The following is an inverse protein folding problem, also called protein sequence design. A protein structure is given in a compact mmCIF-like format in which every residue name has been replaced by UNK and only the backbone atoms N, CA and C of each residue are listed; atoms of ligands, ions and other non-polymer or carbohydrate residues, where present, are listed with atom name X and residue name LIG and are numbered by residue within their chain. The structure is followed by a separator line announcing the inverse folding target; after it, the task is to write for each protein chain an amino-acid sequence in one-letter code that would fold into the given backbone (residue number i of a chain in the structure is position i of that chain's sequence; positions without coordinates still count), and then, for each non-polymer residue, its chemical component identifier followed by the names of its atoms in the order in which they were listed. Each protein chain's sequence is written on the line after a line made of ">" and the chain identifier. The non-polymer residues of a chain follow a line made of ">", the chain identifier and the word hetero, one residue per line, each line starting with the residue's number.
data_IF_336884780615
#
_entry.id   IF_336884780615
#
_cell.length_a   1.000
_cell.length_b   1.000
_cell.length_c   1.000
_cell.angle_alpha   90.00
_cell.angle_beta   90.00
_cell.angle_gamma   90.00
#
_symmetry.space_group_name_H-M   'P 1'
#
loop_
_entity.id
_entity.type
_entity.pdbx_description
1 polymer ?
#
# COMPACT_ATOMS: atom_id res chain seq x y z
N UNK A 1 -5.03 -28.79 -14.77
CA UNK A 1 -4.74 -27.92 -15.88
C UNK A 1 -3.69 -27.27 -15.61
N UNK A 2 -2.70 -27.69 -15.91
CA UNK A 2 -1.23 -27.49 -15.82
C UNK A 2 -0.31 -27.01 -17.17
N UNK A 3 -0.50 -25.24 -18.02
CA UNK A 3 -0.03 -25.12 -18.94
C UNK A 3 1.36 -24.78 -18.39
N UNK A 4 2.51 -25.60 -18.37
CA UNK A 4 4.06 -24.61 -18.15
C UNK A 4 4.34 -24.52 -19.53
N UNK A 5 5.35 -23.59 -19.85
CA UNK A 5 5.93 -23.47 -20.81
C UNK A 5 7.04 -22.41 -20.55
N UNK A 6 8.95 -23.43 -20.86
CA UNK A 6 10.03 -23.24 -20.29
C UNK A 6 10.93 -22.28 -20.83
N UNK A 7 11.93 -22.14 -20.27
CA UNK A 7 13.24 -21.55 -20.50
C UNK A 7 13.68 -21.24 -21.54
N UNK A 8 14.93 -19.92 -21.98
CA UNK A 8 15.63 -18.81 -21.34
C UNK A 8 16.54 -17.62 -22.57
N UNK A 9 16.39 -16.85 -22.23
CA UNK A 9 17.67 -16.05 -22.17
C UNK A 9 17.32 -14.40 -22.37
N UNK A 10 18.01 -13.97 -21.34
CA UNK A 10 18.45 -12.62 -21.06
C UNK A 10 18.77 -12.65 -20.02
N UNK A 11 19.91 -12.44 -19.26
CA UNK A 11 20.70 -12.35 -18.29
C UNK A 11 20.73 -10.43 -17.65
N UNK A 12 20.45 -10.31 -16.65
CA UNK A 12 20.36 -8.88 -16.25
C UNK A 12 19.81 -9.50 -14.78
N UNK A 13 21.30 -8.90 -13.75
CA UNK A 13 20.98 -9.18 -11.98
C UNK A 13 21.32 -8.00 -11.73
N UNK A 14 20.60 -7.64 -10.80
CA UNK A 14 20.62 -6.52 -9.87
C UNK A 14 19.28 -5.99 -8.84
N UNK A 15 19.41 -6.27 -7.56
CA UNK A 15 18.30 -6.32 -6.96
C UNK A 15 17.77 -5.16 -6.59
N UNK A 16 16.54 -5.20 -6.05
CA UNK A 16 15.50 -4.35 -5.27
C UNK A 16 14.53 -4.39 -5.11
N UNK A 17 13.54 -4.86 -4.32
CA UNK A 17 11.98 -5.51 -3.99
C UNK A 17 10.77 -4.42 -5.02
N UNK A 18 11.20 -4.49 -6.20
CA UNK A 18 9.58 -4.19 -6.96
C UNK A 18 9.29 -5.81 -7.50
N UNK A 19 8.25 -5.71 -7.65
CA UNK A 19 7.76 -6.99 -7.90
C UNK A 19 7.30 -6.69 -9.09
N UNK A 20 8.53 -6.87 -10.26
CA UNK A 20 8.56 -7.07 -11.38
C UNK A 20 7.66 -8.35 -11.75
N UNK A 21 6.56 -8.40 -11.70
CA UNK A 21 5.36 -8.66 -12.98
C UNK A 21 6.27 -8.65 -14.74
N UNK A 22 6.81 -9.77 -15.01
CA UNK A 22 7.35 -9.18 -16.18
C UNK A 22 6.56 -8.47 -17.12
N UNK A 23 7.01 -7.42 -17.58
CA UNK A 23 6.05 -5.98 -18.33
C UNK A 23 5.56 -7.15 -19.65
N UNK A 24 4.53 -6.64 -19.73
CA UNK A 24 3.80 -7.33 -21.28
C UNK A 24 4.78 -6.48 -22.28
N UNK A 25 5.01 -7.44 -23.37
CA UNK A 25 5.92 -7.15 -24.73
C UNK A 25 5.29 -4.92 -25.21
N UNK A 26 6.66 -4.30 -25.44
CA UNK A 26 6.13 -2.98 -25.59
C UNK A 26 5.39 -3.03 -26.79
N UNK A 27 5.03 -4.00 -27.59
CA UNK A 27 3.89 -3.98 -28.87
C UNK A 27 2.60 -4.84 -28.25
N UNK A 28 2.75 -4.93 -27.47
CA UNK A 28 1.14 -5.25 -27.12
C UNK A 28 0.13 -4.03 -25.80
N UNK A 29 -1.03 -4.06 -26.41
CA UNK A 29 -2.13 -3.18 -26.04
C UNK A 29 -2.73 -3.67 -24.70
N UNK A 30 -2.92 -3.31 -23.56
CA UNK A 30 -4.24 -3.81 -22.60
C UNK A 30 -5.21 -3.84 -23.17
N UNK A 31 -6.07 -4.37 -22.55
CA UNK A 31 -7.45 -4.28 -22.92
C UNK A 31 -7.84 -3.75 -21.48
N UNK A 32 -8.48 -2.70 -21.05
CA UNK A 32 -8.82 -2.03 -19.90
C UNK A 32 -10.08 -2.74 -19.53
N UNK A 33 -10.91 -2.77 -20.24
CA UNK A 33 -12.40 -3.29 -20.02
C UNK A 33 -12.11 -4.75 -19.44
N UNK A 34 -11.12 -5.90 -19.79
CA UNK A 34 -11.16 -6.61 -19.14
C UNK A 34 -10.47 -6.91 -17.83
N UNK A 35 -9.82 -6.08 -17.82
CA UNK A 35 -9.23 -6.16 -15.94
C UNK A 35 -10.17 -6.64 -15.19
N UNK A 36 -9.81 -7.37 -14.16
CA UNK A 36 -10.32 -8.08 -13.09
C UNK A 36 -9.54 -7.68 -11.60
N UNK A 37 -10.24 -7.91 -10.59
CA UNK A 37 -9.24 -7.71 -9.27
C UNK A 37 -7.99 -8.20 -9.34
N UNK A 38 -7.43 -9.14 -9.92
CA UNK A 38 -6.51 -10.04 -9.71
C UNK A 38 -5.78 -10.15 -11.16
N UNK A 39 -5.92 -9.56 -12.23
CA UNK A 39 -5.40 -10.04 -13.90
C UNK A 39 -5.38 -8.83 -14.84
N UNK A 40 -5.01 -8.46 -15.72
CA UNK A 40 -4.68 -7.93 -16.69
C UNK A 40 -4.74 -8.59 -18.02
N UNK A 41 -5.13 -8.06 -19.11
CA UNK A 41 -5.43 -8.85 -20.60
C UNK A 41 -4.46 -7.85 -21.83
N UNK A 42 -3.91 -8.54 -22.58
CA UNK A 42 -3.32 -7.86 -23.15
C UNK A 42 -3.98 -8.59 -24.78
N UNK A 43 -3.61 -7.68 -25.64
CA UNK A 43 -4.37 -8.36 -27.54
C UNK A 43 -2.34 -7.91 -27.86
N UNK A 44 -1.62 -9.36 -28.50
CA UNK A 44 -0.90 -9.06 -29.60
C UNK A 44 -0.79 -8.73 -30.82
N UNK A 45 -2.02 -8.48 -31.03
CA UNK A 45 -2.22 -7.94 -32.45
C UNK A 45 -2.29 -8.68 -33.84
N UNK A 46 -2.29 -10.54 -32.95
CA UNK A 46 -1.78 -11.53 -34.05
C UNK A 46 -2.97 -12.33 -33.82
N UNK A 47 -3.94 -11.98 -32.95
CA UNK A 47 -5.05 -13.17 -32.72
C UNK A 47 -4.86 -13.83 -31.43
N UNK A 48 -4.08 -13.76 -30.70
CA UNK A 48 -3.19 -14.32 -29.25
C UNK A 48 -3.46 -13.36 -28.37
N UNK A 49 -3.08 -13.53 -26.95
CA UNK A 49 -3.56 -12.93 -25.88
C UNK A 49 -2.59 -12.99 -24.62
N UNK A 50 -2.19 -12.21 -24.04
CA UNK A 50 -0.98 -12.26 -22.78
C UNK A 50 -1.86 -11.80 -21.64
N UNK A 51 -1.91 -12.34 -20.54
CA UNK A 51 -2.23 -12.27 -19.30
C UNK A 51 -1.10 -12.31 -18.37
N UNK A 52 -1.18 -10.80 -17.21
CA UNK A 52 -0.47 -11.07 -16.18
C UNK A 52 -1.80 -11.20 -15.18
N UNK A 53 -1.33 -12.22 -14.59
CA UNK A 53 -2.24 -13.02 -13.06
C UNK A 53 -1.48 -12.62 -11.80
N UNK A 54 -2.28 -12.48 -10.69
CA UNK A 54 -1.59 -12.05 -9.68
C UNK A 54 -2.02 -12.66 -8.47
N UNK A 55 -1.41 -13.42 -7.58
CA UNK A 55 -1.85 -14.21 -6.35
C UNK A 55 -2.80 -12.78 -5.29
N UNK A 56 -2.10 -11.69 -5.57
CA UNK A 56 -3.05 -10.49 -4.81
C UNK A 56 -3.81 -9.51 -5.57
N UNK A 57 -4.29 -8.25 -5.22
CA UNK A 57 -5.17 -7.68 -5.56
C UNK A 57 -4.54 -6.98 -7.09
N UNK A 58 -4.60 -6.26 -8.06
CA UNK A 58 -3.92 -5.40 -9.07
C UNK A 58 -4.83 -4.10 -8.71
N UNK A 59 -5.99 -4.44 -9.14
CA UNK A 59 -7.19 -3.60 -9.07
C UNK A 59 -8.32 -3.26 -8.26
N UNK A 60 -8.62 -2.19 -7.65
CA UNK A 60 -9.70 -1.84 -7.02
C UNK A 60 -10.84 -1.29 -7.88
N UNK A 61 -11.73 -2.04 -7.48
CA UNK A 61 -13.24 -1.27 -8.06
C UNK A 61 -13.77 0.34 -7.16
N UNK A 62 -14.25 1.02 -8.46
CA UNK A 62 -14.90 2.06 -7.87
C UNK A 62 -16.21 2.47 -8.87
N UNK A 63 -16.91 3.83 -9.02
CA UNK A 63 -17.74 3.75 -9.95
C UNK A 63 -17.54 4.01 -11.66
N UNK A 64 -16.06 3.93 -11.99
CA UNK A 64 -15.64 3.88 -13.29
C UNK A 64 -14.80 2.38 -13.30
N UNK A 65 -15.43 1.49 -12.22
CA UNK A 65 -14.98 0.12 -13.20
C UNK A 65 -13.41 -0.01 -12.33
N UNK A 66 -12.93 -1.08 -12.90
CA UNK A 66 -11.20 -1.22 -12.43
C UNK A 66 -10.11 -0.39 -12.49
N UNK A 67 -9.73 0.16 -11.21
CA UNK A 67 -8.63 1.05 -11.26
C UNK A 67 -7.51 0.17 -10.78
N UNK A 68 -6.47 0.48 -10.99
CA UNK A 68 -5.13 0.17 -10.52
C UNK A 68 -4.79 1.15 -9.40
N UNK A 69 -4.20 -0.27 -8.44
CA UNK A 69 -3.94 -0.08 -7.02
C UNK A 69 -2.56 0.90 -7.05
N UNK A 70 -2.73 2.01 -6.09
CA UNK A 70 -1.85 2.99 -6.08
C UNK A 70 -1.16 3.28 -4.46
N UNK A 71 -0.41 2.26 -3.60
CA UNK A 71 -0.27 2.67 -2.26
C UNK A 71 0.55 4.02 -1.91
N UNK A 72 0.87 4.55 -2.85
CA UNK A 72 1.59 5.89 -2.55
C UNK A 72 0.92 6.92 -1.83
N UNK A 73 1.58 7.14 -0.59
CA UNK A 73 0.93 7.87 0.29
C UNK A 73 1.44 9.09 0.17
N UNK A 74 0.31 10.28 -0.18
CA UNK A 74 0.41 11.45 -1.15
C UNK A 74 -0.09 12.35 0.30
N UNK A 75 -0.24 14.08 0.10
CA UNK A 75 -0.68 15.05 0.82
C UNK A 75 -1.85 15.06 0.40
N UNK A 76 -2.75 15.12 1.71
CA UNK A 76 -4.36 14.86 1.50
C UNK A 76 -4.62 16.44 1.34
N UNK A 77 -6.14 16.16 0.61
CA UNK A 77 -6.84 17.67 0.70
C UNK A 77 -7.90 17.65 1.55
N UNK A 78 -8.03 17.17 2.39
CA UNK A 78 -9.19 16.85 4.07
C UNK A 78 -8.43 17.34 5.27
N UNK A 79 -9.50 18.14 5.39
CA UNK A 79 -8.38 19.57 6.85
C UNK A 79 -8.87 18.61 7.61
N UNK A 80 -9.30 17.46 8.03
CA UNK A 80 -8.87 16.46 9.26
C UNK A 80 -8.05 15.02 8.84
N UNK A 81 -6.86 15.29 7.80
CA UNK A 81 -6.05 14.38 7.46
C UNK A 81 -4.65 15.22 7.16
N UNK A 82 -3.16 15.13 6.94
CA UNK A 82 -2.04 15.51 6.80
C UNK A 82 -1.97 14.54 4.99
N UNK A 83 -2.21 13.12 5.12
CA UNK A 83 -1.36 12.50 4.43
C UNK A 83 -3.13 11.59 4.11
N UNK A 84 -2.94 11.12 2.89
CA UNK A 84 -3.75 9.99 2.25
C UNK A 84 -3.45 8.89 1.61
N UNK A 85 -4.24 7.49 1.22
CA UNK A 85 -3.59 6.65 0.54
C UNK A 85 -5.36 6.12 0.03
N UNK A 86 -5.80 6.52 -1.41
CA UNK A 86 -7.27 5.92 -1.50
C UNK A 86 -7.71 5.35 -2.77
N UNK A 87 -6.44 5.02 -3.32
CA UNK A 87 -6.29 4.67 -4.82
C UNK A 87 -6.15 3.01 -4.60
N UNK A 88 -6.69 2.79 -3.03
CA UNK A 88 -6.31 1.01 -2.77
C UNK A 88 -8.24 0.28 -2.34
N UNK A 89 -7.84 -1.03 -2.50
CA UNK A 89 -8.67 -1.77 -1.24
C UNK A 89 -9.40 -0.91 -0.47
N UNK A 90 -8.99 -0.30 0.29
CA UNK A 90 -9.37 0.63 1.43
C UNK A 90 -9.12 1.67 1.23
N UNK A 91 -9.49 2.81 2.30
CA UNK A 91 -8.55 4.45 2.24
C UNK A 91 -7.98 4.42 3.76
N UNK A 92 -6.67 4.68 3.39
CA UNK A 92 -5.97 4.98 4.93
C UNK A 92 -5.79 7.03 4.67
N UNK A 93 -6.11 7.38 5.89
CA UNK A 93 -5.68 8.83 5.99
C UNK A 93 -4.32 8.85 7.21
N UNK A 94 -3.51 10.04 7.48
CA UNK A 94 -2.68 9.85 8.35
C UNK A 94 -2.64 11.57 8.86
N UNK A 95 -2.29 11.76 10.02
CA UNK A 95 -1.79 12.22 11.12
C UNK A 95 -0.36 13.10 11.02
N UNK A 96 0.23 13.73 10.33
CA UNK A 96 1.84 14.41 10.27
C UNK A 96 2.19 14.45 11.87
N UNK A 97 1.17 14.78 12.65
CA UNK A 97 1.17 14.99 13.99
C UNK A 97 1.21 13.66 14.98
N UNK A 98 2.52 13.06 15.53
CA UNK A 98 2.50 12.29 15.98
C UNK A 98 1.25 11.56 17.20
N UNK A 99 1.50 12.58 18.20
CA UNK A 99 0.44 12.55 19.28
C UNK A 99 -0.94 13.49 19.30
N UNK A 100 -0.98 13.85 18.09
CA UNK A 100 -2.37 14.51 17.76
C UNK A 100 -3.43 13.65 16.79
N UNK A 101 -4.43 12.95 18.04
CA UNK A 101 -5.57 12.30 17.91
C UNK A 101 -5.45 11.05 17.23
N UNK A 102 -5.87 10.28 16.20
CA UNK A 102 -5.43 9.28 15.77
C UNK A 102 -4.39 9.57 14.46
N UNK A 103 -3.44 9.06 14.71
CA UNK A 103 -2.53 8.67 13.29
C UNK A 103 -2.89 8.15 12.38
N UNK A 104 -3.73 7.07 12.23
CA UNK A 104 -4.05 6.25 11.06
C UNK A 104 -5.71 6.04 11.38
N UNK A 105 -6.47 6.54 9.95
CA UNK A 105 -7.26 6.24 9.82
C UNK A 105 -7.51 5.10 8.45
N UNK A 106 -8.22 4.10 8.94
CA UNK A 106 -8.64 3.63 7.85
C UNK A 106 -10.22 3.23 7.66
N UNK A 107 -10.37 3.40 6.68
CA UNK A 107 -11.78 3.20 5.89
C UNK A 107 -11.84 1.83 4.83
N UNK A 108 -13.12 1.03 4.92
CA UNK A 108 -13.14 0.47 3.78
C UNK A 108 -14.97 0.16 4.09
N UNK A 109 -15.48 -0.18 3.10
CA UNK A 109 -17.10 -0.81 2.61
C UNK A 109 -18.09 0.20 4.16
N UNK A 110 -17.32 1.64 4.59
CA UNK A 110 -18.54 2.01 5.52
C UNK A 110 -18.24 2.07 6.93
N UNK A 111 -16.96 1.31 7.15
CA UNK A 111 -16.50 1.04 8.34
C UNK A 111 -15.18 1.49 8.21
N UNK A 112 -15.02 2.52 9.70
CA UNK A 112 -13.67 2.65 9.87
C UNK A 112 -12.89 2.04 11.49
N UNK A 113 -11.12 1.97 10.88
CA UNK A 113 -10.70 1.75 12.42
C UNK A 113 -9.80 2.88 12.26
N UNK A 114 -9.38 3.70 13.41
CA UNK A 114 -8.35 4.21 13.50
C UNK A 114 -7.48 4.43 15.04
N UNK A 115 -6.31 4.46 14.65
CA UNK A 115 -5.04 3.89 15.27
C UNK A 115 -4.25 5.42 16.12
N UNK A 116 -4.27 5.17 17.79
CA UNK A 116 -3.52 6.17 18.23
C UNK A 116 -2.53 5.61 18.96
N UNK A 117 -1.48 6.34 19.55
CA UNK A 117 -0.24 6.03 20.01
C UNK A 117 -1.15 5.90 21.32
N UNK A 118 -0.48 5.06 22.26
CA UNK A 118 -0.88 4.77 23.59
C UNK A 118 0.70 5.10 24.34
N UNK A 119 0.76 5.06 25.73
CA UNK A 119 1.91 4.99 25.92
C UNK A 119 3.06 3.76 25.79
N UNK A 120 4.03 4.01 26.08
CA UNK A 120 5.38 2.95 25.92
C UNK A 120 5.37 2.58 26.96
N UNK A 121 5.34 0.82 27.45
CA UNK A 121 5.45 0.67 28.49
C UNK A 121 6.32 -0.57 28.82
N UNK A 122 6.95 -0.91 30.14
CA UNK A 122 7.62 -2.87 30.41
C UNK A 122 6.60 -3.25 31.01
N UNK A 123 5.93 -4.33 31.17
CA UNK A 123 5.47 -5.32 32.13
C UNK A 123 6.45 -6.01 32.68
N UNK A 124 6.54 -5.62 34.57
CA UNK A 124 7.86 -6.41 35.05
C UNK A 124 7.15 -8.17 35.70
N UNK A 125 8.23 -8.60 35.78
CA UNK A 125 7.93 -9.97 36.51
C UNK A 125 6.80 -10.41 37.16
N UNK A 126 6.39 -9.21 38.12
CA UNK A 126 5.02 -9.48 38.56
C UNK A 126 3.94 -8.85 38.27
N UNK A 127 3.71 -8.97 36.69
CA UNK A 127 2.98 -8.54 36.22
C UNK A 127 2.58 -6.42 36.05
N UNK A 128 3.20 -5.97 36.95
CA UNK A 128 3.00 -4.25 37.14
C UNK A 128 3.23 -3.70 35.86
N UNK A 129 2.41 -2.75 35.04
CA UNK A 129 2.72 -1.89 34.19
C UNK A 129 3.28 -0.76 34.40
N UNK A 130 4.73 -0.48 33.65
CA UNK A 130 5.77 0.34 34.04
C UNK A 130 6.06 1.40 32.71
N UNK A 131 5.81 2.83 33.10
CA UNK A 131 5.68 3.50 32.34
C UNK A 131 7.56 3.76 31.55
N UNK A 132 7.76 3.94 30.31
CA UNK A 132 8.91 4.18 29.66
C UNK A 132 8.69 5.60 29.41
N UNK A 133 7.49 6.04 28.36
CA UNK A 133 7.68 7.32 27.40
C UNK A 133 6.03 7.11 27.35
N UNK A 134 5.88 8.60 27.12
CA UNK A 134 3.92 9.15 26.81
C UNK A 134 5.04 9.57 25.05
N UNK A 135 3.99 9.37 24.33
CA UNK A 135 3.94 10.04 22.90
C UNK A 135 4.56 11.28 22.90
N UNK A 136 5.31 11.83 21.91
CA UNK A 136 5.93 13.03 21.68
C UNK A 136 5.44 14.14 20.23
N UNK A 137 5.22 15.24 20.36
CA UNK A 137 5.45 15.82 18.79
C UNK A 137 6.38 15.52 18.05
N UNK A 138 6.18 14.67 17.63
CA UNK A 138 7.06 14.00 16.66
C UNK A 138 6.30 14.83 14.69
N UNK A 139 6.99 14.92 13.78
CA UNK A 139 6.61 15.08 12.88
C UNK A 139 6.34 14.17 11.52
N UNK A 140 5.89 13.05 11.10
CA UNK A 140 5.82 12.08 10.69
C UNK A 140 6.31 12.60 8.91
N UNK A 141 6.93 11.86 8.02
CA UNK A 141 7.44 11.94 6.82
C UNK A 141 7.20 10.42 6.04
N UNK A 142 6.20 11.29 5.11
CA UNK A 142 5.47 10.02 3.88
C UNK A 142 6.91 9.73 2.96
N UNK A 143 7.15 8.86 2.79
CA UNK A 143 7.42 8.27 1.62
C UNK A 143 7.30 6.91 0.56
N UNK A 144 7.37 7.02 -0.46
CA UNK A 144 5.94 5.29 -1.36
C UNK A 144 5.24 5.48 -0.25
N UNK A 145 5.27 4.31 0.00
CA UNK A 145 3.86 3.51 1.07
C UNK A 145 4.11 3.88 2.63
N UNK A 146 4.98 4.43 2.78
CA UNK A 146 5.60 3.96 4.76
C UNK A 146 5.70 5.59 4.57
N UNK A 147 4.83 6.02 6.38
CA UNK A 147 5.51 7.05 7.04
C UNK A 147 6.19 6.64 8.10
N UNK A 148 6.96 7.77 8.33
CA UNK A 148 8.19 7.35 10.01
C UNK A 148 7.56 8.60 10.42
N UNK A 149 7.50 8.22 12.12
CA UNK A 149 7.76 9.32 12.83
C UNK A 149 8.91 9.11 13.57
N UNK A 150 10.37 9.95 13.58
CA UNK A 150 11.22 10.21 14.76
C UNK A 150 11.12 10.41 15.82
N UNK A 151 11.77 9.72 16.92
CA UNK A 151 11.74 10.66 18.03
C UNK A 151 10.37 10.72 19.12
N UNK A 152 9.22 9.56 18.28
CA UNK A 152 8.06 9.58 18.79
C UNK A 152 7.77 9.19 20.28
N UNK A 153 8.63 8.58 21.13
CA UNK A 153 8.95 8.06 22.49
C UNK A 153 9.63 8.26 22.82
N UNK A 154 11.04 9.47 22.54
CA UNK A 154 12.04 10.00 23.31
C UNK A 154 12.65 9.78 22.09
N UNK A 155 14.05 10.58 22.42
CA UNK A 155 14.11 11.81 22.50
C UNK A 155 13.61 13.55 21.29
N UNK A 156 13.34 14.00 21.76
CA UNK A 156 13.63 15.66 21.10
C UNK A 156 14.66 16.34 21.81
#
# INVERSE_FOLDING_TARGET
>A
MIVYCPRLHAASAASRGRYHFDAARDDVTEIVSARTRCAKKFDNHDGTYQYIVSAGPLHYQNDDGWQEIDTTIRASSLDDADYEMTKSLYKAFFNKTFNRGPIVRLIKDGHSVAIRPGDLCWINDRGVRQLIATPQPSEGRAHGNVITYEDAYGPN
#
